data_IF_177494195884
#
_entry.id   IF_177494195884
#
_cell.length_a   1.000
_cell.length_b   1.000
_cell.length_c   1.000
_cell.angle_alpha   90.00
_cell.angle_beta   90.00
_cell.angle_gamma   90.00
#
_symmetry.space_group_name_H-M   'P 1'
#
loop_
_entity.id
_entity.type
_entity.pdbx_description
1 polymer ?
#
# COMPACT_ATOMS: atom_id res chain seq x y z
N UNK A 1 1.74 -2.47 19.22
CA UNK A 1 3.33 -3.06 18.40
C UNK A 1 3.96 -2.43 18.13
N UNK A 2 5.16 -2.21 18.10
CA UNK A 2 6.21 -1.75 17.24
C UNK A 2 6.43 -2.73 15.70
N UNK A 3 6.72 -1.53 15.12
CA UNK A 3 7.19 -1.81 13.39
C UNK A 3 9.03 -2.27 13.36
N UNK A 4 9.51 -3.64 13.31
CA UNK A 4 10.50 -4.16 13.90
C UNK A 4 11.56 -3.25 12.44
N UNK A 5 11.40 -3.02 11.43
CA UNK A 5 12.28 -2.44 10.46
C UNK A 5 12.68 -1.15 10.73
N UNK A 6 11.50 -0.10 11.31
CA UNK A 6 11.43 1.21 11.32
C UNK A 6 11.56 1.87 12.64
N UNK A 7 11.66 1.07 13.81
CA UNK A 7 11.46 0.96 15.46
C UNK A 7 10.21 2.32 15.64
N UNK A 8 9.26 2.27 14.91
CA UNK A 8 8.14 3.07 14.81
C UNK A 8 6.88 2.43 15.75
N UNK A 9 5.92 3.13 16.10
CA UNK A 9 4.78 2.46 16.69
C UNK A 9 3.87 1.87 15.21
N UNK A 10 3.08 1.43 15.72
CA UNK A 10 2.05 0.59 14.29
C UNK A 10 0.71 1.09 14.92
N UNK A 11 0.10 1.75 13.96
CA UNK A 11 -1.33 2.52 14.37
C UNK A 11 -2.26 1.21 14.63
N UNK A 12 -2.83 1.62 15.82
CA UNK A 12 -4.08 0.38 16.11
C UNK A 12 -5.42 1.12 15.38
N UNK A 13 -5.66 0.59 14.36
CA UNK A 13 -6.80 0.66 13.04
C UNK A 13 -8.38 0.30 14.26
N UNK A 14 -8.32 -0.51 14.79
CA UNK A 14 -9.65 -0.57 15.24
C UNK A 14 -10.14 0.39 16.07
N UNK A 15 -9.45 1.18 16.82
CA UNK A 15 -9.68 2.55 17.22
C UNK A 15 -10.20 3.56 16.39
N UNK A 16 -11.80 4.17 17.02
CA UNK A 16 -12.32 5.40 15.54
C UNK A 16 -11.44 6.36 16.23
N UNK A 17 -10.56 6.72 17.49
CA UNK A 17 -9.72 8.06 17.21
C UNK A 17 -8.58 7.78 16.05
N UNK A 18 -7.91 6.83 16.41
CA UNK A 18 -6.81 6.72 15.42
C UNK A 18 -7.39 6.98 13.71
N UNK A 19 -8.26 6.05 14.05
CA UNK A 19 -9.28 6.56 11.81
C UNK A 19 -9.58 7.81 11.94
N UNK A 20 -10.11 8.05 12.48
CA UNK A 20 -10.30 9.33 12.88
C UNK A 20 -9.83 10.62 12.23
N UNK A 21 -8.00 10.24 13.05
CA UNK A 21 -7.29 11.00 13.34
C UNK A 21 -6.78 11.32 11.71
N UNK A 22 -5.99 9.75 11.87
CA UNK A 22 -5.55 9.41 10.07
C UNK A 22 -6.43 9.99 9.16
N UNK A 23 -7.90 9.93 8.78
CA UNK A 23 -8.29 10.37 7.91
C UNK A 23 -8.77 11.75 7.58
N UNK A 24 -8.42 12.62 9.16
CA UNK A 24 -8.78 13.80 9.34
C UNK A 24 -7.44 14.75 8.81
N UNK A 25 -6.46 14.00 9.00
CA UNK A 25 -5.08 14.53 8.54
C UNK A 25 -5.21 14.62 6.86
N UNK A 26 -5.33 13.50 6.26
CA UNK A 26 -5.62 13.79 4.40
C UNK A 26 -6.87 14.45 4.26
N UNK A 27 -7.72 14.61 5.04
CA UNK A 27 -8.51 15.60 4.86
C UNK A 27 -8.35 17.18 4.77
N UNK A 28 -7.63 17.32 5.83
CA UNK A 28 -6.99 18.72 6.37
C UNK A 28 -5.75 19.12 5.10
N UNK A 29 -5.12 18.30 4.36
CA UNK A 29 -4.06 18.67 3.26
C UNK A 29 -4.86 18.79 1.63
N UNK A 30 -5.98 17.83 1.93
CA UNK A 30 -6.54 18.10 0.74
C UNK A 30 -7.41 19.47 0.92
N UNK A 31 -7.89 19.51 2.22
CA UNK A 31 -9.13 20.80 1.71
C UNK A 31 -8.72 22.24 2.36
N UNK A 32 -7.52 21.92 2.91
CA UNK A 32 -7.01 23.65 3.60
C UNK A 32 -5.94 23.79 2.40
N UNK A 33 -4.88 22.78 2.16
CA UNK A 33 -3.85 23.15 0.82
C UNK A 33 -3.99 22.51 -0.49
N UNK A 34 -4.82 22.08 -0.43
CA UNK A 34 -5.70 21.98 -2.33
C UNK A 34 -4.49 20.79 -2.59
N UNK A 35 -3.65 20.10 -2.42
CA UNK A 35 -3.29 18.81 -3.01
C UNK A 35 -3.90 18.40 -3.30
N UNK A 36 -3.83 17.49 -4.97
CA UNK A 36 -4.01 17.01 -5.73
C UNK A 36 -4.09 15.21 -6.21
N UNK A 37 -3.43 15.11 -4.47
CA UNK A 37 -3.32 13.49 -4.45
C UNK A 37 -2.96 13.05 -2.86
N UNK A 38 -3.12 11.84 -2.57
CA UNK A 38 -2.57 11.59 -1.41
C UNK A 38 -1.95 10.31 -1.89
N UNK A 39 -0.41 10.19 -0.99
CA UNK A 39 0.33 8.65 -1.16
C UNK A 39 0.01 8.26 -0.01
N UNK A 40 -0.16 6.93 0.03
CA UNK A 40 -0.34 6.15 1.39
C UNK A 40 1.32 5.03 0.93
N UNK A 41 2.35 5.03 2.01
CA UNK A 41 3.68 4.88 1.96
C UNK A 41 3.12 3.78 2.39
N UNK A 42 3.98 2.51 2.26
CA UNK A 42 4.68 1.06 2.98
C UNK A 42 3.12 0.40 2.89
N UNK A 43 2.02 0.59 1.92
CA UNK A 43 0.49 0.02 2.66
C UNK A 43 1.00 -1.40 3.01
N UNK A 44 1.66 -2.36 2.35
CA UNK A 44 2.13 -3.77 3.12
C UNK A 44 2.40 -3.71 4.26
N UNK A 45 2.73 -2.82 5.13
CA UNK A 45 2.92 -2.18 6.55
C UNK A 45 1.45 -2.36 7.42
N UNK A 46 0.72 -2.13 6.31
CA UNK A 46 -0.42 -1.98 7.01
C UNK A 46 -1.45 -2.72 7.13
N UNK A 47 -1.39 -4.12 6.11
CA UNK A 47 -2.20 -4.71 5.60
C UNK A 47 -2.38 -5.99 6.15
N UNK A 48 -0.70 -5.85 6.64
CA UNK A 48 -0.65 -7.62 7.32
C UNK A 48 0.25 -7.45 8.74
N UNK A 49 -0.64 -8.89 9.57
CA UNK A 49 -0.48 -8.45 11.00
C UNK A 49 1.32 -8.80 11.27
N UNK A 50 1.59 -9.60 10.35
CA UNK A 50 3.46 -10.58 10.13
C UNK A 50 4.74 -9.88 9.77
N UNK A 51 3.67 -8.67 8.76
CA UNK A 51 4.76 -8.12 8.05
C UNK A 51 6.07 -7.41 8.85
N UNK A 52 7.25 -7.80 8.50
CA UNK A 52 8.47 -7.33 9.24
C UNK A 52 8.38 -8.71 10.47
N UNK A 53 7.67 -8.94 11.01
CA UNK A 53 7.97 -10.08 12.08
C UNK A 53 8.09 -11.66 11.70
N UNK A 54 8.85 -12.57 12.56
CA UNK A 54 8.89 -13.72 13.03
C UNK A 54 8.00 -14.29 13.17
N UNK A 55 7.58 -16.04 13.11
CA UNK A 55 6.87 -16.76 13.82
C UNK A 55 6.85 -16.60 15.09
N UNK A 56 5.06 -16.45 16.37
CA UNK A 56 5.18 -16.19 17.12
C UNK A 56 5.53 -14.34 17.93
N UNK A 57 5.88 -13.99 16.86
CA UNK A 57 5.87 -12.54 17.12
C UNK A 57 4.66 -11.25 16.93
N UNK A 58 3.54 -12.12 16.29
CA UNK A 58 2.06 -11.49 15.75
C UNK A 58 1.49 -12.61 16.46
N UNK A 59 -0.50 -12.31 16.15
CA UNK A 59 -0.93 -13.40 16.57
C UNK A 59 -2.16 -13.04 14.88
N UNK A 60 -2.24 -14.11 14.78
CA UNK A 60 -3.79 -14.52 13.85
C UNK A 60 -4.68 -13.47 13.80
N UNK A 61 -5.34 -13.55 12.87
CA UNK A 61 -6.71 -12.86 12.98
C UNK A 61 -7.71 -13.31 13.60
N UNK A 62 -8.93 -13.03 13.63
CA UNK A 62 -9.82 -14.31 13.95
C UNK A 62 -10.36 -14.92 13.16
N UNK A 63 -10.06 -15.17 11.63
CA UNK A 63 -10.00 -16.37 10.80
C UNK A 63 -8.62 -17.14 10.83
N UNK A 64 -7.65 -17.22 11.52
CA UNK A 64 -6.74 -17.55 11.45
C UNK A 64 -5.69 -16.95 10.71
N UNK A 65 -5.77 -15.98 9.69
CA UNK A 65 -4.82 -15.82 8.81
C UNK A 65 -3.72 -14.28 9.55
N UNK A 66 -2.90 -13.76 8.35
CA UNK A 66 -1.85 -12.78 8.70
C UNK A 66 -3.25 -11.51 8.06
N UNK A 67 -3.97 -10.81 7.77
CA UNK A 67 -4.36 -10.08 7.11
C UNK A 67 -4.63 -8.88 8.30
N UNK A 68 -4.52 -8.31 8.09
CA UNK A 68 -5.07 -6.89 9.14
C UNK A 68 -6.24 -6.32 8.81
N UNK A 69 -7.62 -6.80 9.69
CA UNK A 69 -8.80 -6.77 8.85
C UNK A 69 -9.01 -5.49 9.12
N UNK A 70 -8.95 -4.93 10.36
CA UNK A 70 -9.35 -3.50 10.51
C UNK A 70 -8.45 -2.59 9.83
N UNK A 71 -7.47 -2.42 9.54
CA UNK A 71 -6.29 -1.62 8.21
C UNK A 71 -7.48 -1.89 7.01
N UNK A 72 -7.22 -2.92 6.35
CA UNK A 72 -8.15 -3.28 5.36
C UNK A 72 -9.34 -1.98 5.30
N UNK A 73 -10.28 -2.36 6.26
CA UNK A 73 -11.21 -1.79 6.62
C UNK A 73 -11.55 0.12 6.09
N UNK A 74 -10.84 0.26 7.21
CA UNK A 74 -9.37 1.89 7.25
C UNK A 74 -9.06 1.89 5.88
N UNK A 75 -8.84 1.39 5.18
CA UNK A 75 -8.22 1.68 3.91
C UNK A 75 -9.68 1.98 3.05
N UNK A 76 -10.39 0.99 2.95
CA UNK A 76 -11.71 1.38 1.69
C UNK A 76 -12.22 2.68 2.44
N UNK A 77 -12.23 2.88 3.37
CA UNK A 77 -13.41 3.92 4.30
C UNK A 77 -12.21 5.12 3.86
N UNK A 78 -11.24 5.45 4.36
CA UNK A 78 -10.75 6.29 3.66
C UNK A 78 -10.49 6.86 2.46
N UNK A 79 -10.68 5.77 0.88
CA UNK A 79 -10.81 5.79 -0.04
C UNK A 79 -12.19 6.28 -0.13
N UNK A 80 -13.17 6.11 0.19
CA UNK A 80 -14.47 5.88 0.04
C UNK A 80 -15.21 7.68 0.37
N UNK A 81 -14.24 7.89 1.42
CA UNK A 81 -14.44 8.99 1.84
C UNK A 81 -13.80 10.68 0.99
N UNK A 82 -12.30 9.99 0.69
CA UNK A 82 -11.64 11.31 0.13
C UNK A 82 -12.53 11.47 -1.23
N UNK A 83 -12.61 10.21 -1.59
CA UNK A 83 -13.46 10.62 -3.55
C UNK A 83 -14.76 11.05 -2.95
N UNK A 84 -15.45 10.99 -2.01
CA UNK A 84 -16.92 11.16 -2.33
C UNK A 84 -17.07 12.92 -1.69
N UNK A 85 -16.21 12.69 -1.15
CA UNK A 85 -15.76 14.36 -0.60
C UNK A 85 -14.86 15.31 -1.41
N UNK A 86 -13.93 14.67 -2.10
CA UNK A 86 -13.09 15.92 -2.99
C UNK A 86 -13.17 14.64 -4.18
N UNK A 87 -13.90 15.10 -5.03
CA UNK A 87 -13.91 14.55 -6.77
C UNK A 87 -13.06 14.82 -7.25
N UNK A 88 -12.05 14.10 -8.12
CA UNK A 88 -10.90 14.49 -8.64
C UNK A 88 -9.49 14.66 -8.23
N UNK A 89 -9.55 14.30 -6.58
CA UNK A 89 -8.68 14.18 -6.10
C UNK A 89 -8.02 12.51 -5.81
N UNK A 90 -6.84 12.22 -6.51
CA UNK A 90 -6.34 10.89 -6.31
C UNK A 90 -5.26 10.37 -5.63
N UNK A 91 -5.67 8.70 -4.62
CA UNK A 91 -4.97 8.48 -4.26
C UNK A 91 -4.21 7.09 -4.31
N UNK A 92 -2.86 6.89 -4.07
CA UNK A 92 -1.88 6.01 -4.41
C UNK A 92 -0.99 5.47 -3.50
N UNK A 93 -1.60 3.98 -3.92
CA UNK A 93 -0.90 3.07 -3.29
C UNK A 93 0.65 2.43 -3.10
N UNK A 94 1.61 2.88 -2.67
CA UNK A 94 2.83 2.60 -1.88
C UNK A 94 2.75 0.78 -1.70
N UNK A 95 2.93 -0.55 -2.37
CA UNK A 95 3.00 -1.83 -1.97
C UNK A 95 3.98 -2.46 -2.51
N UNK A 96 4.26 -3.24 -2.21
CA UNK A 96 5.45 -4.21 -2.08
C UNK A 96 4.59 -6.28 -2.12
N UNK A 97 3.71 -6.05 -1.43
CA UNK A 97 2.93 -7.33 -0.30
C UNK A 97 2.41 -8.15 -1.78
N UNK A 98 2.29 -7.37 -3.62
CA UNK A 98 1.08 -7.98 -4.23
C UNK A 98 -0.28 -8.13 -3.37
N UNK A 99 -0.67 -6.98 -2.72
CA UNK A 99 -2.09 -7.58 -2.35
C UNK A 99 -3.05 -7.24 -3.55
N UNK A 100 -3.98 -8.46 -4.01
CA UNK A 100 -4.96 -8.48 -4.88
C UNK A 100 -5.79 -7.10 -4.54
N UNK A 101 -6.46 -7.17 -5.91
CA UNK A 101 -7.42 -5.88 -6.45
C UNK A 101 -7.41 -4.31 -5.52
N UNK A 102 -5.57 -4.05 -5.45
CA UNK A 102 -5.68 -3.06 -4.57
C UNK A 102 -5.96 -1.43 -5.04
N UNK A 103 -6.02 -1.67 -6.30
CA UNK A 103 -7.07 -0.63 -7.40
C UNK A 103 -8.40 -0.84 -7.53
N UNK A 104 -8.96 -1.98 -7.49
CA UNK A 104 -9.93 -2.12 -7.93
C UNK A 104 -11.52 -1.29 -7.07
N UNK A 105 -12.32 -1.26 -7.46
CA UNK A 105 -13.75 -0.87 -7.16
C UNK A 105 -13.75 -0.86 -5.79
N UNK A 106 -14.22 -0.63 -4.89
CA UNK A 106 -14.64 -0.52 -3.25
C UNK A 106 -16.33 -1.58 -3.93
N UNK A 107 -16.81 -1.79 -4.34
CA UNK A 107 -17.75 -2.40 -5.02
C UNK A 107 -17.45 -3.82 -5.60
N UNK A 108 -16.48 -4.01 -6.18
CA UNK A 108 -16.06 -5.22 -6.55
C UNK A 108 -14.74 -6.06 -5.17
N UNK A 109 -15.52 -5.21 -4.26
CA UNK A 109 -14.15 -5.61 -3.16
C UNK A 109 -12.91 -5.31 -2.95
N UNK A 110 -12.61 -4.66 -3.81
CA UNK A 110 -11.02 -3.97 -3.65
C UNK A 110 -11.26 -2.93 -2.81
N UNK A 111 -9.62 -2.18 -2.88
CA UNK A 111 -9.11 -1.14 -1.90
C UNK A 111 -9.51 0.08 -2.35
N UNK A 112 -9.59 0.13 -3.45
CA UNK A 112 -10.28 1.98 -4.26
C UNK A 112 -9.36 2.61 -4.07
N UNK A 113 -8.19 2.33 -4.09
CA UNK A 113 -6.89 3.29 -4.83
C UNK A 113 -7.16 3.46 -6.32
N UNK A 114 -6.62 4.97 -6.35
CA UNK A 114 -6.81 5.51 -8.13
C UNK A 114 -5.62 4.59 -8.62
N UNK A 115 -4.38 4.50 -8.07
CA UNK A 115 -2.89 4.47 -8.52
C UNK A 115 -2.10 3.29 -7.82
N UNK A 116 -1.23 2.07 -8.19
CA UNK A 116 -0.32 1.62 -7.46
C UNK A 116 0.99 2.19 -7.43
N UNK A 117 1.42 2.40 -7.00
CA UNK A 117 3.33 2.37 -7.28
C UNK A 117 3.98 1.07 -7.51
N UNK A 118 4.62 0.63 -8.40
CA UNK A 118 5.22 -0.42 -8.97
C UNK A 118 6.61 -0.37 -8.34
N UNK A 119 6.43 -0.74 -7.20
CA UNK A 119 8.32 -0.73 -6.36
C UNK A 119 8.66 -1.86 -6.79
N UNK A 120 8.32 -3.09 -7.23
CA UNK A 120 8.81 -4.25 -7.78
C UNK A 120 9.40 -3.97 -9.19
N UNK A 121 8.61 -3.02 -10.48
CA UNK A 121 9.91 -2.51 -11.35
C UNK A 121 10.41 -1.79 -11.09
N UNK A 122 10.39 -1.00 -10.00
CA UNK A 122 11.58 0.54 -9.62
C UNK A 122 12.84 -1.09 -9.14
N UNK A 123 12.62 -1.79 -8.41
CA UNK A 123 13.87 -2.59 -7.72
C UNK A 123 14.54 -3.43 -8.76
N UNK A 124 13.51 -4.12 -10.13
CA UNK A 124 14.35 -4.76 -11.43
C UNK A 124 14.71 -3.63 -12.29
N UNK A 125 14.29 -2.87 -12.34
CA UNK A 125 15.14 -1.42 -13.00
C UNK A 125 16.62 -1.40 -12.51
N UNK A 126 16.42 -1.04 -11.06
CA UNK A 126 17.80 -0.92 -10.47
C UNK A 126 18.63 -1.51 -10.49
N UNK A 127 18.69 -3.42 -10.52
CA UNK A 127 19.23 -4.22 -10.58
C UNK A 127 19.74 -4.14 -11.67
N UNK A 128 19.04 -4.10 -13.13
CA UNK A 128 19.40 -3.70 -13.80
C UNK A 128 20.26 -2.63 -14.68
N UNK A 129 19.96 -1.48 -14.39
CA UNK A 129 21.05 -0.68 -14.81
C UNK A 129 22.04 -1.05 -13.05
N UNK A 130 22.72 -1.12 -12.31
CA UNK A 130 23.47 -1.63 -11.89
C UNK A 130 24.59 -2.77 -12.52
N UNK A 131 24.08 -3.42 -13.14
CA UNK A 131 24.99 -4.36 -13.81
C UNK A 131 25.77 -3.74 -14.82
N UNK A 132 27.09 -4.49 -14.65
CA UNK A 132 27.96 -3.71 -16.14
C UNK A 132 27.55 -4.30 -17.66
N UNK A 133 27.78 -3.00 -18.26
CA UNK A 133 27.05 -2.95 -19.60
C UNK A 133 26.84 -4.35 -20.63
N UNK A 134 27.88 -4.61 -20.24
CA UNK A 134 28.51 -6.03 -21.38
C UNK A 134 27.23 -7.38 -20.91
N UNK A 135 26.92 -6.75 -19.58
CA UNK A 135 25.72 -7.61 -18.99
C UNK A 135 24.13 -7.96 -19.79
N UNK A 136 23.95 -6.71 -19.61
CA UNK A 136 22.75 -5.48 -19.61
C UNK A 136 21.85 -6.47 -21.13
N UNK A 137 22.03 -6.92 -21.94
CA UNK A 137 21.76 -7.36 -22.98
C UNK A 137 20.98 -8.82 -22.75
N UNK A 138 22.22 -9.96 -22.69
CA UNK A 138 21.65 -11.26 -22.11
C UNK A 138 20.57 -10.93 -20.62
N UNK A 139 20.43 -9.89 -20.44
CA UNK A 139 19.27 -9.66 -18.97
C UNK A 139 17.93 -8.94 -19.22
N UNK A 140 18.03 -8.29 -20.30
CA UNK A 140 16.83 -7.72 -20.31
C UNK A 140 15.91 -8.19 -20.22
N UNK A 141 15.17 -9.27 -20.38
CA UNK A 141 13.87 -9.76 -19.89
C UNK A 141 13.47 -9.62 -18.66
N UNK A 142 14.77 -9.12 -17.61
CA UNK A 142 14.46 -8.38 -16.07
C UNK A 142 13.58 -7.14 -16.28
N UNK A 143 13.48 -6.34 -16.76
CA UNK A 143 12.37 -5.10 -17.58
C UNK A 143 11.39 -5.52 -17.90
N UNK A 144 11.03 -6.63 -18.78
CA UNK A 144 10.02 -6.99 -19.34
C UNK A 144 8.76 -7.63 -18.17
N UNK A 145 9.30 -8.06 -16.55
CA UNK A 145 8.17 -8.15 -15.76
C UNK A 145 7.54 -7.30 -15.06
N UNK A 146 8.10 -5.68 -15.63
CA UNK A 146 6.72 -4.45 -15.34
C UNK A 146 5.71 -4.84 -16.02
N UNK A 147 5.37 -5.24 -17.14
CA UNK A 147 3.94 -5.52 -17.84
C UNK A 147 3.37 -6.44 -16.83
N UNK A 148 3.89 -7.82 -16.40
CA UNK A 148 3.31 -8.64 -15.43
C UNK A 148 2.83 -7.90 -14.32
N UNK A 149 3.67 -7.05 -13.72
CA UNK A 149 3.19 -6.09 -12.41
C UNK A 149 1.99 -5.36 -12.80
N UNK A 150 2.24 -5.10 -13.82
CA UNK A 150 0.67 -4.17 -14.51
C UNK A 150 -0.86 -4.90 -13.91
N UNK A 151 -0.67 -6.02 -14.73
CA UNK A 151 -1.76 -7.29 -14.94
C UNK A 151 -2.30 -7.96 -13.77
N UNK A 152 -1.30 -8.91 -13.05
CA UNK A 152 -1.22 -9.32 -11.51
C UNK A 152 -0.99 -8.98 -10.35
N UNK A 153 -1.13 -7.63 -9.73
CA UNK A 153 -1.05 -7.48 -8.87
C UNK A 153 -2.05 -5.95 -8.65
#
# INVERSE_FOLDING_TARGET
SEQVFWGTKIFNYSRPEVSNYLLANALFWIEKYHVDGIHVGAVASMLYLDYGKTEGQWIANMYGGNENLEAIEFIKHFNSIVKKRNPGVITIAEDTSGYPMMTADLSEGGLGFDFKWNSSFTNDYFQFISRPTSTRKANHNDLLFSTIYAYCM
#
